data_IF_696978972436
#
_entry.id   IF_696978972436
#
_cell.length_a   1.000
_cell.length_b   1.000
_cell.length_c   1.000
_cell.angle_alpha   90.00
_cell.angle_beta   90.00
_cell.angle_gamma   90.00
#
_symmetry.space_group_name_H-M   'P 1'
#
loop_
_entity.id
_entity.type
_entity.pdbx_description
1 polymer ?
#
# COMPACT_ATOMS: atom_id res chain seq x y z
N UNK A 1 5.09 -29.60 -73.57
CA UNK A 1 4.65 -28.21 -73.25
C UNK A 1 4.92 -27.21 -72.72
N UNK A 2 6.79 -27.41 -72.91
CA UNK A 2 7.81 -26.62 -72.11
C UNK A 2 7.92 -25.11 -72.93
N UNK A 3 7.38 -24.82 -73.35
CA UNK A 3 7.66 -23.40 -74.87
C UNK A 3 6.76 -22.01 -73.89
N UNK A 4 5.43 -22.30 -73.37
CA UNK A 4 4.69 -21.04 -73.17
C UNK A 4 4.71 -20.47 -72.31
N UNK A 5 5.44 -20.91 -70.73
CA UNK A 5 5.84 -19.91 -69.54
C UNK A 5 6.94 -19.46 -69.87
N UNK A 6 7.68 -19.26 -70.59
CA UNK A 6 9.14 -18.36 -70.87
C UNK A 6 8.76 -17.17 -71.45
N UNK A 7 7.60 -16.93 -72.44
CA UNK A 7 7.42 -15.65 -73.02
C UNK A 7 6.44 -14.46 -72.26
N UNK A 8 5.76 -15.29 -71.24
CA UNK A 8 5.44 -14.24 -70.45
C UNK A 8 5.82 -13.67 -69.03
N UNK A 9 7.68 -13.83 -68.74
CA UNK A 9 8.11 -13.57 -67.90
C UNK A 9 9.27 -12.44 -68.61
N UNK A 10 9.15 -12.38 -70.15
CA UNK A 10 9.97 -11.33 -70.52
C UNK A 10 9.26 -10.06 -70.97
N UNK A 11 8.09 -9.99 -70.98
CA UNK A 11 7.04 -9.11 -71.18
C UNK A 11 6.70 -7.81 -70.16
N UNK A 12 6.54 -9.06 -68.44
CA UNK A 12 6.46 -8.26 -67.57
C UNK A 12 7.32 -7.34 -66.86
N UNK A 13 8.64 -8.10 -67.16
CA UNK A 13 9.91 -7.50 -66.03
C UNK A 13 9.80 -5.85 -66.81
N UNK A 14 10.11 -5.32 -68.32
CA UNK A 14 10.00 -3.70 -68.94
C UNK A 14 8.64 -3.79 -68.18
N UNK A 15 7.68 -3.50 -68.07
CA UNK A 15 6.59 -2.84 -67.84
C UNK A 15 6.61 -2.72 -66.24
N UNK A 16 7.09 -3.38 -65.56
CA UNK A 16 7.17 -3.37 -63.86
C UNK A 16 8.23 -2.08 -63.63
N UNK A 17 9.61 -2.52 -64.69
CA UNK A 17 11.00 -1.41 -64.51
C UNK A 17 10.43 0.15 -65.13
N UNK A 18 9.72 0.07 -66.20
CA UNK A 18 8.80 1.63 -66.89
C UNK A 18 8.14 1.68 -65.81
N UNK A 19 7.29 1.45 -64.80
CA UNK A 19 6.39 1.88 -64.10
C UNK A 19 6.81 1.91 -62.70
N UNK A 20 8.41 2.13 -62.41
CA UNK A 20 8.84 1.87 -61.31
C UNK A 20 9.37 3.57 -61.61
N UNK A 21 10.07 3.50 -62.53
CA UNK A 21 11.26 4.88 -62.99
C UNK A 21 9.96 6.26 -63.59
N UNK A 22 8.80 5.65 -64.10
CA UNK A 22 7.60 6.54 -64.04
C UNK A 22 7.22 6.92 -62.59
N UNK A 23 7.29 6.16 -61.91
CA UNK A 23 6.54 6.24 -60.35
C UNK A 23 7.82 7.10 -59.94
N UNK A 24 9.02 6.93 -59.69
CA UNK A 24 10.25 7.48 -59.51
C UNK A 24 10.41 8.70 -59.80
N UNK A 25 9.85 9.55 -61.52
CA UNK A 25 9.78 10.74 -61.55
C UNK A 25 9.23 11.08 -61.13
N UNK A 26 7.58 10.96 -61.16
CA UNK A 26 6.81 11.66 -61.00
C UNK A 26 6.28 11.61 -59.80
N UNK A 27 6.75 10.98 -58.79
CA UNK A 27 6.61 11.53 -57.20
C UNK A 27 7.42 12.59 -57.16
N UNK A 28 7.05 13.97 -57.23
CA UNK A 28 7.28 14.96 -56.44
C UNK A 28 6.31 14.37 -55.26
N UNK A 29 6.87 14.92 -53.84
CA UNK A 29 6.33 14.98 -52.21
C UNK A 29 4.60 15.15 -52.84
N UNK A 30 3.66 14.46 -53.15
CA UNK A 30 2.35 14.91 -53.42
C UNK A 30 1.90 15.01 -51.79
N UNK A 31 1.77 15.80 -51.41
CA UNK A 31 1.20 16.41 -49.72
C UNK A 31 0.41 14.94 -49.24
N UNK A 32 0.53 14.26 -48.36
CA UNK A 32 -0.69 13.46 -47.48
C UNK A 32 -1.21 14.46 -46.79
N UNK A 33 -2.46 14.85 -47.69
CA UNK A 33 -3.45 15.96 -47.32
C UNK A 33 -4.55 15.34 -46.40
N UNK A 34 -4.71 15.88 -45.30
CA UNK A 34 -5.75 15.85 -44.11
C UNK A 34 -6.78 14.87 -44.47
N UNK A 35 -6.82 13.88 -43.79
CA UNK A 35 -7.88 13.00 -43.29
C UNK A 35 -8.59 13.66 -41.78
N UNK A 36 -9.21 14.88 -42.54
CA UNK A 36 -9.70 15.79 -41.45
C UNK A 36 -9.40 17.15 -41.37
N UNK A 37 -11.00 18.11 -40.79
CA UNK A 37 -10.81 19.15 -41.10
C UNK A 37 -9.75 20.18 -40.20
N UNK A 38 -9.76 21.33 -39.97
CA UNK A 38 -8.56 21.57 -39.39
C UNK A 38 -9.01 21.69 -37.89
N UNK A 39 -10.43 22.05 -37.51
CA UNK A 39 -11.05 21.95 -36.57
C UNK A 39 -10.23 20.10 -35.21
N UNK A 40 -10.67 19.36 -36.73
CA UNK A 40 -10.20 18.07 -36.20
C UNK A 40 -8.65 17.86 -36.09
N UNK A 41 -7.76 18.16 -35.98
CA UNK A 41 -6.09 17.94 -36.60
C UNK A 41 -6.16 18.83 -34.80
N UNK A 42 -6.79 20.18 -34.65
CA UNK A 42 -6.43 20.61 -33.51
C UNK A 42 -7.02 20.17 -32.60
N UNK A 43 -8.07 19.72 -32.72
CA UNK A 43 -7.84 18.65 -31.77
C UNK A 43 -7.45 17.68 -30.90
N UNK A 44 -7.00 16.77 -32.24
CA UNK A 44 -6.49 15.44 -32.14
C UNK A 44 -4.90 15.98 -31.32
N UNK A 45 -4.20 17.45 -31.83
CA UNK A 45 -3.13 17.94 -31.07
C UNK A 45 -3.07 18.24 -29.67
N UNK A 46 -4.60 18.88 -29.31
CA UNK A 46 -4.80 18.96 -28.48
C UNK A 46 -4.67 18.02 -27.20
N UNK A 47 -5.34 17.18 -27.56
CA UNK A 47 -5.93 15.33 -27.09
C UNK A 47 -4.47 14.82 -27.02
N UNK A 48 -3.80 15.38 -27.90
CA UNK A 48 -2.35 14.20 -28.14
C UNK A 48 -1.35 14.92 -26.92
N UNK A 49 -1.31 16.24 -26.74
CA UNK A 49 -0.56 16.96 -25.91
C UNK A 49 -0.76 16.38 -24.50
N UNK A 50 -1.99 16.50 -24.19
CA UNK A 50 -2.24 16.66 -22.89
C UNK A 50 -2.50 14.76 -22.21
N UNK A 51 -2.54 14.14 -23.23
CA UNK A 51 -2.28 12.39 -23.31
C UNK A 51 -0.62 12.05 -22.89
N UNK A 52 0.43 13.26 -23.19
CA UNK A 52 1.67 13.43 -23.15
C UNK A 52 2.17 14.08 -22.17
N UNK A 53 1.35 14.84 -21.29
CA UNK A 53 1.44 15.94 -20.44
C UNK A 53 0.97 14.89 -19.17
N UNK A 54 -0.11 14.11 -19.04
CA UNK A 54 -0.49 13.07 -18.33
C UNK A 54 0.35 12.30 -16.95
N UNK A 55 1.64 11.58 -17.90
CA UNK A 55 2.07 10.51 -16.81
C UNK A 55 3.23 11.07 -16.28
N UNK A 56 3.74 12.35 -16.44
CA UNK A 56 4.84 12.75 -15.42
C UNK A 56 3.84 13.14 -14.20
N UNK A 57 2.72 14.08 -14.40
CA UNK A 57 2.11 14.49 -13.21
C UNK A 57 1.02 13.30 -12.38
N UNK A 58 0.92 12.43 -13.07
CA UNK A 58 0.68 11.16 -12.55
C UNK A 58 1.80 10.14 -11.38
N UNK A 59 3.16 10.93 -11.72
CA UNK A 59 4.10 10.58 -10.18
C UNK A 59 3.99 11.66 -8.95
N UNK A 60 3.15 12.44 -9.47
CA UNK A 60 2.82 13.76 -8.26
C UNK A 60 3.66 15.14 -8.84
N UNK A 61 3.34 16.01 -7.89
CA UNK A 61 3.74 17.57 -8.54
C UNK A 61 5.36 17.63 -7.73
N UNK A 62 6.22 17.12 -8.39
CA UNK A 62 7.75 17.81 -8.01
C UNK A 62 8.40 18.51 -8.73
N UNK A 63 9.71 19.28 -8.74
CA UNK A 63 10.34 19.72 -9.61
C UNK A 63 10.61 18.70 -11.00
N UNK A 64 10.85 17.55 -10.77
CA UNK A 64 11.03 16.70 -12.01
C UNK A 64 9.87 16.36 -12.98
N UNK A 65 8.77 16.29 -12.13
CA UNK A 65 7.53 15.73 -12.93
C UNK A 65 7.21 17.33 -13.71
N UNK A 66 7.44 18.27 -12.83
CA UNK A 66 6.49 19.19 -13.41
C UNK A 66 7.67 20.08 -14.65
N UNK A 67 9.20 19.54 -14.57
CA UNK A 67 10.21 19.86 -16.00
C UNK A 67 9.28 19.14 -16.60
N UNK A 68 8.82 17.82 -16.70
CA UNK A 68 8.64 17.04 -17.75
C UNK A 68 7.38 17.61 -18.62
N UNK A 69 6.41 17.91 -17.80
CA UNK A 69 4.90 18.73 -18.49
C UNK A 69 4.98 19.71 -19.16
N UNK A 70 5.81 20.54 -18.50
CA UNK A 70 5.84 22.05 -18.60
C UNK A 70 5.38 22.45 -19.90
N UNK A 71 6.11 22.23 -21.03
CA UNK A 71 6.29 22.46 -22.08
C UNK A 71 5.27 21.97 -22.76
N UNK A 72 4.83 20.90 -22.66
CA UNK A 72 3.65 20.11 -22.90
C UNK A 72 2.01 21.28 -22.91
N UNK A 73 1.84 21.81 -21.37
CA UNK A 73 1.19 22.13 -20.84
C UNK A 73 1.22 23.98 -21.87
N UNK A 74 2.73 24.20 -21.47
CA UNK A 74 2.45 25.74 -22.28
C UNK A 74 1.84 25.46 -23.88
N UNK A 75 2.27 24.64 -24.58
CA UNK A 75 1.83 24.31 -25.83
C UNK A 75 0.43 23.85 -25.63
N UNK A 76 -0.42 23.53 -24.54
CA UNK A 76 -2.05 23.63 -24.76
C UNK A 76 -2.51 24.81 -24.41
N UNK A 77 -1.99 25.43 -23.85
CA UNK A 77 -2.01 26.91 -23.05
C UNK A 77 -2.25 27.60 -24.12
N UNK A 78 -1.15 27.53 -25.56
CA UNK A 78 -1.01 28.58 -26.10
C UNK A 78 -0.09 29.52 -25.94
N UNK A 79 0.50 29.55 -24.74
CA UNK A 79 1.17 31.09 -23.70
C UNK A 79 2.77 30.66 -24.31
N UNK A 80 3.41 32.16 -24.21
CA UNK A 80 4.67 32.46 -24.00
C UNK A 80 5.39 31.83 -23.21
N UNK A 81 5.00 31.74 -22.04
CA UNK A 81 5.72 31.02 -20.66
C UNK A 81 4.84 30.57 -20.24
N UNK A 82 4.95 29.29 -19.13
CA UNK A 82 4.29 28.93 -18.25
C UNK A 82 5.05 28.73 -17.34
N UNK A 83 4.81 28.75 -15.72
CA UNK A 83 5.67 28.08 -14.58
C UNK A 83 4.56 27.24 -13.96
N UNK A 84 4.78 25.88 -13.33
CA UNK A 84 4.20 25.60 -12.11
C UNK A 84 4.95 25.72 -10.85
N UNK A 85 4.34 25.92 -9.61
CA UNK A 85 4.51 26.23 -8.37
C UNK A 85 4.06 25.14 -7.21
N UNK A 86 4.81 24.95 -6.35
CA UNK A 86 3.90 24.10 -4.80
C UNK A 86 3.68 25.77 -4.34
N UNK A 87 3.72 25.13 -3.12
CA UNK A 87 2.94 26.45 -2.03
C UNK A 87 3.98 27.04 -1.28
N UNK A 88 5.14 26.64 -2.17
CA UNK A 88 6.71 27.35 -1.06
C UNK A 88 7.48 28.04 -2.52
N UNK A 89 7.67 27.53 -3.67
CA UNK A 89 8.36 27.77 -4.87
C UNK A 89 7.81 27.41 -5.95
N UNK A 90 8.68 28.54 -7.06
CA UNK A 90 8.32 28.08 -8.21
C UNK A 90 8.92 26.74 -8.75
N UNK A 91 8.64 25.07 -9.27
CA UNK A 91 9.02 24.22 -9.72
C UNK A 91 9.90 24.28 -10.56
N UNK A 92 9.06 24.55 -11.65
CA UNK A 92 9.58 24.65 -13.15
C UNK A 92 9.35 26.26 -13.72
N UNK A 93 9.91 26.88 -14.87
CA UNK A 93 9.56 27.90 -15.52
C UNK A 93 9.97 27.62 -17.09
N UNK A 94 9.12 27.44 -18.12
CA UNK A 94 9.68 27.31 -19.66
C UNK A 94 8.60 28.35 -20.27
N UNK A 95 9.51 28.96 -21.31
CA UNK A 95 9.23 29.77 -22.30
C UNK A 95 9.86 31.16 -21.55
N UNK A 96 9.77 32.46 -22.27
CA UNK A 96 10.71 33.90 -22.29
C UNK A 96 10.03 34.46 -20.72
N UNK A 97 10.59 35.08 -20.35
CA UNK A 97 10.22 35.99 -19.04
C UNK A 97 10.78 35.74 -17.85
N UNK A 98 11.78 34.81 -17.99
CA UNK A 98 11.74 33.92 -16.38
C UNK A 98 12.16 34.75 -15.59
N UNK A 99 12.94 36.35 -15.95
CA UNK A 99 12.75 36.99 -14.63
C UNK A 99 11.96 37.65 -13.67
N UNK A 100 10.59 37.14 -14.27
CA UNK A 100 9.27 37.17 -13.55
C UNK A 100 9.29 36.31 -12.51
N UNK A 101 9.80 35.55 -12.27
CA UNK A 101 9.65 34.32 -10.76
C UNK A 101 9.63 35.08 -9.83
N UNK A 102 10.15 36.00 -9.32
CA UNK A 102 10.17 36.84 -7.83
C UNK A 102 9.31 37.52 -7.86
N UNK A 103 8.55 38.36 -8.96
CA UNK A 103 6.90 38.81 -8.78
C UNK A 103 5.66 37.67 -8.76
N UNK A 104 5.89 36.95 -9.43
CA UNK A 104 4.59 35.54 -9.63
C UNK A 104 4.76 35.44 -8.21
N UNK A 105 5.88 34.68 -7.61
CA UNK A 105 5.98 34.27 -6.34
C UNK A 105 5.56 35.18 -5.28
N UNK A 106 5.88 36.27 -5.12
CA UNK A 106 4.62 37.68 -4.37
C UNK A 106 3.23 37.44 -4.43
N UNK A 107 2.70 37.17 -5.74
CA UNK A 107 1.28 37.47 -6.20
C UNK A 107 0.50 35.95 -6.20
N UNK A 108 1.41 34.96 -5.72
CA UNK A 108 0.84 33.53 -5.53
C UNK A 108 0.02 33.61 -3.73
N UNK A 109 -0.06 33.97 -2.85
CA UNK A 109 -0.59 34.02 -1.88
C UNK A 109 -2.01 34.17 -1.68
N UNK A 110 -2.54 35.11 -2.54
CA UNK A 110 -4.13 34.92 -2.14
C UNK A 110 -4.56 34.37 -3.18
N UNK A 111 -4.49 33.07 -4.34
CA UNK A 111 -5.31 32.16 -5.10
C UNK A 111 -4.51 31.21 -4.12
N UNK A 112 -3.61 30.51 -3.76
CA UNK A 112 -2.88 29.56 -3.15
C UNK A 112 -3.69 29.59 -1.50
N UNK A 113 -3.86 30.77 -0.84
CA UNK A 113 -4.83 30.69 -0.02
C UNK A 113 -6.56 30.75 -0.30
N UNK A 114 -6.87 30.99 -0.81
CA UNK A 114 -8.73 30.92 -1.55
C UNK A 114 -9.05 30.18 -2.20
N UNK A 115 -7.72 29.10 -2.91
CA UNK A 115 -8.15 28.44 -4.08
C UNK A 115 -8.80 28.47 -5.49
N UNK A 116 -8.96 30.54 -5.65
CA UNK A 116 -9.63 30.77 -6.56
C UNK A 116 -8.23 31.45 -7.48
N UNK A 117 -8.67 30.96 -9.07
CA UNK A 117 -7.73 31.62 -10.16
C UNK A 117 -7.62 33.39 -10.22
N UNK A 118 -6.82 33.79 -10.63
CA UNK A 118 -6.88 35.46 -10.25
C UNK A 118 -5.85 35.89 -11.65
N UNK A 119 -5.85 36.47 -12.79
CA UNK A 119 -5.37 37.68 -13.71
C UNK A 119 -5.03 38.76 -12.83
N UNK A 120 -3.60 39.35 -13.58
CA UNK A 120 -2.79 40.32 -12.88
C UNK A 120 -2.14 40.41 -14.39
N UNK A 121 -1.42 42.13 -13.97
CA UNK A 121 -0.54 42.64 -15.19
C UNK A 121 0.80 42.38 -13.98
N UNK A 122 2.05 42.30 -14.97
CA UNK A 122 3.32 42.07 -14.55
C UNK A 122 3.76 43.26 -14.82
N UNK A 123 4.75 43.33 -14.41
CA UNK A 123 5.97 45.19 -13.98
C UNK A 123 7.29 44.79 -15.08
N UNK A 124 7.40 45.15 -15.73
CA UNK A 124 8.88 45.05 -16.30
C UNK A 124 9.62 45.95 -16.76
N UNK A 125 10.85 46.32 -16.25
CA UNK A 125 11.63 46.83 -17.39
C UNK A 125 12.86 46.85 -18.41
N UNK A 126 12.59 45.47 -18.15
CA UNK A 126 13.19 44.91 -19.84
C UNK A 126 12.37 45.36 -21.12
N UNK A 127 13.27 46.07 -22.10
CA UNK A 127 12.86 46.46 -23.20
C UNK A 127 12.41 45.32 -24.01
N UNK A 128 12.48 44.40 -24.15
CA UNK A 128 12.35 42.95 -25.12
C UNK A 128 11.52 41.98 -24.30
N UNK A 129 10.53 42.35 -23.03
CA UNK A 129 10.12 41.64 -22.36
C UNK A 129 8.51 41.28 -23.23
N UNK A 130 8.51 40.32 -23.77
CA UNK A 130 6.63 40.55 -24.11
C UNK A 130 5.89 39.73 -23.21
N UNK A 131 6.11 39.66 -21.96
CA UNK A 131 5.51 39.15 -20.79
C UNK A 131 4.92 40.20 -20.44
N UNK A 132 3.29 40.59 -20.14
CA UNK A 132 3.10 41.42 -19.44
C UNK A 132 1.52 41.21 -18.53
N UNK A 133 1.04 40.38 -18.61
CA UNK A 133 0.16 39.47 -17.82
C UNK A 133 0.51 38.10 -17.41
N UNK A 134 -0.21 37.91 -16.01
CA UNK A 134 -0.32 36.28 -15.65
C UNK A 134 -1.54 36.05 -15.58
N UNK A 135 -1.67 34.72 -15.56
CA UNK A 135 -3.05 34.02 -15.37
C UNK A 135 -2.06 32.84 -14.02
N UNK A 136 -3.07 32.97 -12.94
CA UNK A 136 -2.82 31.90 -12.03
C UNK A 136 -4.20 31.01 -11.79
N UNK A 137 -3.10 29.49 -11.84
CA UNK A 137 -5.20 28.98 -11.92
C UNK A 137 -4.79 27.68 -10.52
N UNK A 138 -5.20 27.81 -9.40
CA UNK A 138 -4.53 26.62 -8.41
C UNK A 138 -5.04 25.23 -8.63
N UNK A 139 -3.82 24.55 -7.80
CA UNK A 139 -4.37 23.34 -8.24
C UNK A 139 -4.52 22.51 -7.23
N UNK A 140 -5.76 21.85 -7.03
CA UNK A 140 -6.41 21.57 -6.03
C UNK A 140 -6.78 19.85 -5.81
N UNK A 141 -6.69 19.55 -4.85
CA UNK A 141 -6.69 17.79 -4.02
C UNK A 141 -7.07 18.06 -2.82
N UNK A 142 -7.98 17.31 -3.09
CA UNK A 142 -9.08 16.83 -1.62
C UNK A 142 -9.45 18.35 -1.33
N UNK A 143 -9.87 19.45 -1.73
CA UNK A 143 -10.08 20.81 -1.43
C UNK A 143 -8.90 21.34 -0.41
N UNK A 144 -7.81 21.19 -0.80
CA UNK A 144 -6.36 21.28 -0.58
C UNK A 144 -5.88 21.82 -1.98
N UNK A 145 -5.26 23.34 -1.88
CA UNK A 145 -4.52 23.77 -2.93
C UNK A 145 -3.01 23.21 -2.87
N UNK A 146 -2.31 22.44 -4.06
CA UNK A 146 -0.80 21.86 -3.59
C UNK A 146 -0.14 22.79 -4.51
N UNK A 147 -0.39 23.65 -5.04
CA UNK A 147 0.49 24.59 -5.92
C UNK A 147 -0.29 25.47 -7.21
N UNK A 148 0.20 25.94 -7.92
CA UNK A 148 -0.68 26.71 -8.98
C UNK A 148 -0.31 26.42 -10.35
N UNK A 149 -1.08 26.79 -11.90
CA UNK A 149 -0.30 26.47 -12.94
C UNK A 149 -0.29 28.22 -13.14
N UNK A 150 0.81 28.97 -13.26
CA UNK A 150 0.91 30.62 -14.13
C UNK A 150 1.18 30.10 -15.42
N UNK A 151 -0.05 30.77 -16.01
CA UNK A 151 0.34 31.24 -17.40
C UNK A 151 0.13 32.54 -17.97
N UNK A 152 1.50 32.93 -18.93
CA UNK A 152 2.00 34.15 -18.91
C UNK A 152 1.53 34.66 -20.84
N UNK A 153 1.69 36.12 -20.65
CA UNK A 153 0.94 36.51 -22.00
C UNK A 153 1.08 37.80 -21.89
N UNK A 154 0.93 38.30 -23.40
CA UNK A 154 1.52 39.86 -24.06
C UNK A 154 0.39 40.57 -24.12
N UNK A 155 -0.87 40.06 -23.19
CA UNK A 155 -2.01 40.81 -23.17
C UNK A 155 -2.93 40.11 -21.93
N UNK A 156 -4.04 40.31 -21.44
CA UNK A 156 -5.06 40.65 -21.15
C UNK A 156 -5.88 39.47 -22.26
N UNK A 157 -6.12 38.31 -21.27
CA UNK A 157 -7.42 37.45 -22.26
C UNK A 157 -7.97 36.46 -21.25
N UNK A 158 -9.43 36.75 -21.39
CA UNK A 158 -10.66 35.78 -21.06
C UNK A 158 -10.53 34.56 -21.46
N UNK A 159 -10.26 34.35 -22.84
CA UNK A 159 -9.79 32.89 -22.57
C UNK A 159 -9.36 32.25 -22.20
N UNK A 160 -7.76 32.56 -22.35
CA UNK A 160 -6.92 32.53 -21.42
C UNK A 160 -6.76 32.03 -19.76
N UNK A 161 -7.32 32.82 -18.67
CA UNK A 161 -8.02 32.83 -17.53
C UNK A 161 -8.75 31.55 -17.53
N UNK A 162 -10.03 31.17 -18.79
CA UNK A 162 -10.66 30.17 -18.49
C UNK A 162 -9.71 28.52 -18.74
N UNK A 163 -9.24 28.90 -20.21
CA UNK A 163 -8.35 27.91 -20.42
C UNK A 163 -7.36 27.57 -19.62
N UNK A 164 -6.57 28.11 -18.66
CA UNK A 164 -5.80 28.04 -17.73
C UNK A 164 -6.80 27.28 -16.85
N UNK A 165 -7.76 27.90 -16.05
CA UNK A 165 -8.35 26.76 -14.88
C UNK A 165 -9.30 25.70 -15.63
N UNK A 166 -9.31 25.35 -16.36
CA UNK A 166 -9.43 23.79 -17.57
C UNK A 166 -8.39 23.20 -17.07
N UNK A 167 -7.33 23.68 -17.63
CA UNK A 167 -6.29 22.62 -17.90
C UNK A 167 -5.39 22.54 -16.42
N UNK A 168 -5.85 23.53 -15.62
CA UNK A 168 -5.43 23.37 -14.00
C UNK A 168 -6.46 22.27 -13.57
N UNK A 169 -7.64 22.35 -13.92
CA UNK A 169 -8.72 21.03 -13.60
C UNK A 169 -7.93 19.87 -13.93
N UNK A 170 -7.52 19.88 -15.27
CA UNK A 170 -7.13 18.36 -15.73
C UNK A 170 -5.99 18.25 -14.62
N UNK A 171 -4.73 18.78 -14.55
CA UNK A 171 -3.36 19.11 -13.86
C UNK A 171 -4.06 18.10 -12.23
N UNK A 172 -4.81 18.83 -12.06
CA UNK A 172 -5.56 18.69 -10.17
C UNK A 172 -5.78 16.90 -10.67
N UNK A 173 -7.04 16.50 -10.88
CA UNK A 173 -7.29 15.42 -11.75
C UNK A 173 -5.85 13.93 -11.65
N UNK A 174 -5.34 14.68 -12.44
CA UNK A 174 -3.98 13.92 -12.48
C UNK A 174 -2.72 13.58 -11.32
N UNK A 175 -2.78 14.66 -10.24
CA UNK A 175 -2.45 14.81 -9.04
C UNK A 175 -3.05 13.68 -8.33
N UNK A 176 -4.71 13.71 -7.97
CA UNK A 176 -5.28 13.20 -7.18
C UNK A 176 -5.36 11.71 -7.50
N UNK A 177 -5.72 11.16 -8.63
CA UNK A 177 -4.94 9.70 -9.31
C UNK A 177 -3.47 9.37 -8.99
N UNK A 178 -2.51 10.17 -8.85
CA UNK A 178 -1.27 9.76 -8.00
C UNK A 178 -1.43 9.86 -6.32
N UNK A 179 -1.67 10.46 -5.67
CA UNK A 179 -2.21 10.66 -4.49
C UNK A 179 -3.54 9.02 -4.34
N UNK A 180 -3.69 8.66 -5.07
CA UNK A 180 -4.75 7.30 -4.86
C UNK A 180 -3.78 6.40 -4.83
N UNK A 181 -3.22 5.95 -6.35
CA UNK A 181 -2.58 4.60 -6.60
C UNK A 181 -0.99 4.90 -5.27
N UNK A 182 -1.00 5.94 -4.61
CA UNK A 182 0.18 5.56 -3.69
C UNK A 182 -0.69 5.37 -2.55
N UNK A 183 -1.38 5.80 -2.16
CA UNK A 183 -2.32 4.96 -0.98
C UNK A 183 -2.78 3.84 -0.71
N UNK A 184 -3.00 3.54 -1.98
CA UNK A 184 -3.42 1.81 -2.71
C UNK A 184 -2.11 0.97 -2.26
N UNK A 185 -0.78 1.63 -2.87
CA UNK A 185 0.10 0.76 -3.18
C UNK A 185 1.06 0.73 -1.22
N UNK A 186 0.81 1.74 -0.52
CA UNK A 186 0.97 1.82 0.98
C UNK A 186 -0.10 0.94 1.79
N UNK A 187 -1.11 0.68 1.08
CA UNK A 187 -2.49 0.14 1.62
C UNK A 187 -1.71 -1.49 1.57
N UNK A 188 -1.49 -1.97 0.32
CA UNK A 188 -1.29 -3.50 -0.23
C UNK A 188 0.22 -3.40 0.55
N UNK A 189 1.32 -3.04 0.91
CA UNK A 189 2.47 -3.21 1.72
C UNK A 189 2.05 -2.80 2.96
N UNK A 190 1.04 -2.15 3.64
CA UNK A 190 1.01 -2.59 5.17
C UNK A 190 -0.08 -4.21 5.11
N UNK A 191 -0.78 -4.54 4.35
CA UNK A 191 -1.58 -5.88 4.07
C UNK A 191 -0.33 -6.57 4.24
N UNK A 192 0.59 -6.85 3.11
CA UNK A 192 1.67 -7.60 3.03
C UNK A 192 2.44 -7.67 4.41
N UNK A 193 2.90 -6.54 4.96
CA UNK A 193 3.57 -6.66 6.27
C UNK A 193 2.74 -7.16 7.57
N UNK A 194 1.21 -6.92 7.72
CA UNK A 194 0.41 -7.75 7.94
C UNK A 194 0.10 -9.21 8.41
N UNK A 195 0.22 -9.80 6.67
CA UNK A 195 0.28 -10.71 6.71
C UNK A 195 1.60 -11.42 6.78
N UNK A 196 3.02 -10.95 6.56
CA UNK A 196 4.50 -11.35 7.02
C UNK A 196 3.98 -11.35 8.77
N UNK A 197 3.75 -10.78 9.51
CA UNK A 197 3.75 -10.61 10.75
C UNK A 197 2.51 -11.91 11.49
N UNK A 198 1.71 -12.32 10.92
CA UNK A 198 1.13 -13.64 11.24
C UNK A 198 2.08 -14.44 11.03
N UNK A 199 3.13 -15.22 10.88
CA UNK A 199 4.20 -16.43 11.47
C UNK A 199 5.18 -15.50 11.58
N UNK A 200 5.89 -15.79 13.36
CA UNK A 200 7.41 -15.43 13.41
C UNK A 200 8.06 -15.90 12.63
N UNK A 201 9.21 -15.35 11.68
CA UNK A 201 10.37 -16.03 11.02
C UNK A 201 11.35 -16.66 12.14
N UNK A 202 11.29 -16.56 12.90
CA UNK A 202 12.27 -17.05 13.61
C UNK A 202 11.56 -18.39 14.00
N UNK A 203 10.27 -18.17 14.58
CA UNK A 203 9.51 -19.77 14.85
C UNK A 203 9.88 -20.92 13.93
N UNK A 204 9.52 -20.57 12.41
CA UNK A 204 9.61 -21.30 11.25
C UNK A 204 11.49 -21.52 10.89
N UNK A 205 12.51 -20.73 11.47
CA UNK A 205 14.10 -21.54 11.25
C UNK A 205 13.99 -22.27 12.41
N UNK A 206 13.73 -22.00 13.47
CA UNK A 206 14.05 -22.76 15.03
C UNK A 206 13.43 -24.08 14.47
N UNK A 207 12.19 -23.87 14.50
CA UNK A 207 11.06 -25.39 14.36
C UNK A 207 11.82 -26.31 13.42
N UNK A 208 12.55 -25.83 12.00
CA UNK A 208 13.48 -26.57 11.15
C UNK A 208 14.97 -26.52 11.75
N UNK A 209 15.83 -26.04 12.39
CA UNK A 209 16.38 -26.13 13.39
C UNK A 209 16.54 -27.75 13.90
N UNK A 210 15.75 -27.31 14.98
CA UNK A 210 15.28 -28.97 15.65
C UNK A 210 14.82 -29.83 15.03
N UNK A 211 14.15 -29.92 14.47
CA UNK A 211 13.68 -31.20 12.90
C UNK A 211 14.79 -31.48 12.55
N UNK A 212 15.61 -30.61 12.03
CA UNK A 212 16.79 -31.26 11.48
C UNK A 212 18.21 -31.92 12.66
N UNK A 213 18.10 -31.65 13.91
CA UNK A 213 18.53 -31.81 14.58
C UNK A 213 18.54 -33.56 14.94
N UNK A 214 17.23 -33.89 14.89
CA UNK A 214 16.52 -35.41 15.00
C UNK A 214 16.18 -36.19 13.17
N UNK A 215 16.51 -35.63 12.99
CA UNK A 215 16.98 -36.42 11.42
C UNK A 215 18.09 -37.58 11.57
N UNK A 216 19.41 -37.25 12.03
CA UNK A 216 20.56 -38.24 12.21
C UNK A 216 20.32 -39.17 13.43
N UNK A 217 19.51 -38.57 14.55
CA UNK A 217 19.36 -39.80 15.73
C UNK A 217 18.06 -40.23 15.66
N UNK A 218 16.63 -39.56 15.96
CA UNK A 218 15.55 -39.99 15.48
C UNK A 218 14.86 -39.76 14.23
N UNK A 219 14.84 -40.27 13.35
CA UNK A 219 14.19 -40.22 11.99
C UNK A 219 12.99 -39.41 12.17
N UNK A 220 12.30 -41.30 12.70
CA UNK A 220 10.86 -41.27 13.22
C UNK A 220 10.15 -39.76 13.73
N UNK A 221 10.88 -39.57 14.84
CA UNK A 221 10.64 -38.44 15.48
C UNK A 221 10.52 -36.79 14.56
N UNK A 222 12.11 -37.60 14.01
CA UNK A 222 11.89 -35.90 12.80
C UNK A 222 10.81 -36.12 11.86
N UNK A 223 10.22 -36.76 11.56
CA UNK A 223 8.95 -37.09 10.35
C UNK A 223 8.02 -36.75 11.32
N UNK A 224 7.52 -37.01 12.38
CA UNK A 224 6.58 -36.76 13.46
C UNK A 224 6.43 -35.11 13.25
N UNK A 225 7.56 -34.27 13.73
CA UNK A 225 7.64 -32.87 13.85
C UNK A 225 7.71 -32.19 12.30
N UNK A 226 7.84 -32.74 11.42
CA UNK A 226 7.40 -32.34 10.13
C UNK A 226 6.13 -32.11 9.65
N UNK A 227 5.69 -33.75 10.09
CA UNK A 227 3.96 -33.51 9.80
C UNK A 227 3.03 -32.14 10.94
N UNK A 228 3.63 -32.20 12.25
CA UNK A 228 3.03 -31.18 12.66
C UNK A 228 3.31 -29.86 12.23
N UNK A 229 4.42 -29.45 12.18
CA UNK A 229 5.24 -28.38 11.19
C UNK A 229 4.13 -28.31 10.05
N UNK A 230 4.34 -29.24 9.11
CA UNK A 230 2.96 -28.92 7.94
C UNK A 230 1.44 -28.60 8.86
N UNK A 231 0.91 -29.00 9.68
CA UNK A 231 -0.39 -28.60 9.77
C UNK A 231 0.10 -27.51 10.58
N UNK A 232 0.85 -27.50 11.48
CA UNK A 232 0.69 -25.63 12.31
C UNK A 232 0.67 -24.76 11.06
N UNK A 233 1.17 -24.81 10.28
CA UNK A 233 1.54 -24.12 8.89
C UNK A 233 0.53 -24.23 8.15
N UNK A 234 -0.36 -25.15 7.78
CA UNK A 234 -1.40 -24.93 7.32
C UNK A 234 -2.59 -24.36 7.89
N UNK A 235 -2.31 -24.27 9.12
CA UNK A 235 -3.75 -23.88 9.86
C UNK A 235 -3.06 -22.25 9.74
N UNK A 236 -1.92 -21.84 10.12
CA UNK A 236 -1.55 -20.38 9.96
C UNK A 236 -1.80 -19.82 8.93
N UNK A 237 -1.49 -20.35 7.86
CA UNK A 237 -1.96 -20.10 6.43
C UNK A 237 -3.28 -20.34 5.50
N UNK A 238 -3.73 -20.70 6.55
CA UNK A 238 -5.95 -20.64 5.65
C UNK A 238 -6.18 -19.34 5.58
N UNK A 239 -6.69 -18.90 4.08
CA UNK A 239 -7.67 -18.02 3.77
C UNK A 239 -8.70 -17.94 4.97
N UNK A 240 -8.22 -16.96 5.84
CA UNK A 240 -9.28 -16.51 7.26
C UNK A 240 -10.72 -16.70 6.81
N UNK A 241 -11.36 -17.58 7.34
CA UNK A 241 -12.73 -17.29 7.47
C UNK A 241 -12.80 -16.09 8.90
N UNK A 242 -13.61 -15.05 9.66
CA UNK A 242 -13.78 -14.16 10.02
C UNK A 242 -13.77 -14.98 11.87
N UNK A 243 -14.03 -16.31 11.32
CA UNK A 243 -14.22 -17.38 12.74
C UNK A 243 -13.48 -18.45 12.97
N UNK A 244 -13.69 -19.46 14.17
CA UNK A 244 -12.76 -20.32 13.71
C UNK A 244 -13.83 -20.96 15.37
N UNK A 245 -13.41 -22.51 15.63
CA UNK A 245 -13.93 -23.41 17.10
C UNK A 245 -12.56 -23.65 18.07
N UNK A 246 -12.91 -23.24 19.32
CA UNK A 246 -12.14 -23.78 20.07
C UNK A 246 -11.31 -25.02 20.11
N UNK A 247 -11.86 -25.65 19.36
CA UNK A 247 -11.52 -27.23 18.81
C UNK A 247 -10.80 -27.43 17.82
N UNK A 248 -10.31 -25.86 17.09
CA UNK A 248 -9.85 -25.97 16.13
C UNK A 248 -8.64 -25.15 16.56
N UNK A 249 -8.57 -24.25 17.26
CA UNK A 249 -7.73 -23.40 18.40
C UNK A 249 -6.50 -24.24 18.81
N UNK A 250 -7.08 -24.86 19.74
CA UNK A 250 -6.65 -25.51 20.50
C UNK A 250 -5.99 -26.99 19.83
N UNK A 251 -6.28 -27.13 18.60
CA UNK A 251 -5.67 -28.67 17.77
C UNK A 251 -4.63 -27.87 17.26
N UNK A 252 -4.11 -26.84 16.80
CA UNK A 252 -3.08 -26.08 15.91
C UNK A 252 -2.63 -25.33 17.22
N UNK A 253 -2.62 -25.13 18.38
CA UNK A 253 -1.72 -24.83 19.76
C UNK A 253 -1.44 -26.04 20.23
N UNK A 254 -1.68 -27.34 19.90
CA UNK A 254 -1.14 -28.74 20.09
C UNK A 254 0.18 -28.51 19.25
N UNK A 255 -0.20 -29.00 17.65
CA UNK A 255 1.01 -28.99 17.12
C UNK A 255 1.98 -27.95 17.40
N UNK A 256 1.68 -26.71 17.64
CA UNK A 256 2.69 -25.16 18.26
C UNK A 256 3.29 -26.16 19.50
N UNK A 257 2.54 -26.81 20.40
CA UNK A 257 3.49 -27.10 21.43
C UNK A 257 4.48 -27.89 21.16
N UNK A 258 3.99 -29.33 20.46
CA UNK A 258 5.03 -30.14 19.83
C UNK A 258 6.61 -30.31 19.62
N UNK A 259 6.28 -29.05 18.43
CA UNK A 259 7.88 -28.27 17.97
C UNK A 259 8.62 -27.70 19.43
N UNK A 260 8.12 -26.45 19.77
CA UNK A 260 8.24 -25.85 21.07
C UNK A 260 8.56 -26.72 21.62
N UNK A 261 8.18 -28.16 22.50
CA UNK A 261 8.77 -29.10 23.79
C UNK A 261 9.95 -29.93 22.96
N UNK A 262 10.11 -30.29 21.47
CA UNK A 262 10.97 -31.04 21.16
C UNK A 262 11.94 -29.80 20.86
N UNK A 263 12.29 -28.91 20.98
CA UNK A 263 13.55 -27.65 21.22
C UNK A 263 13.98 -27.53 22.65
N UNK A 264 12.86 -27.29 23.54
CA UNK A 264 13.45 -26.88 24.76
C UNK A 264 13.32 -28.30 25.87
N UNK A 265 12.69 -29.49 25.32
CA UNK A 265 12.91 -30.56 26.10
C UNK A 265 12.17 -30.39 27.58
N UNK A 266 12.64 -31.27 28.42
CA UNK A 266 12.10 -30.89 29.98
C UNK A 266 11.64 -29.29 30.58
N UNK A 267 12.86 -28.57 29.64
CA UNK A 267 12.40 -27.15 30.35
C UNK A 267 11.11 -26.86 30.16
N UNK A 268 10.17 -27.35 29.39
CA UNK A 268 8.82 -26.75 28.94
C UNK A 268 7.89 -27.95 29.64
N UNK A 269 7.40 -27.90 30.54
CA UNK A 269 6.03 -28.61 31.34
C UNK A 269 4.91 -27.73 30.72
N UNK A 270 3.90 -28.36 30.27
CA UNK A 270 2.12 -28.20 29.40
C UNK A 270 1.38 -28.38 29.59
N UNK A 271 0.59 -28.36 30.64
CA UNK A 271 -0.81 -29.16 31.54
C UNK A 271 -1.93 -28.32 30.64
N UNK A 272 -2.65 -29.53 29.95
CA UNK A 272 -3.61 -28.85 29.46
C UNK A 272 -5.20 -29.37 30.27
N UNK A 273 -6.23 -28.75 30.37
CA UNK A 273 -7.96 -29.01 31.68
C UNK A 273 -8.69 -28.29 30.50
N UNK A 274 -9.21 -29.50 29.41
CA UNK A 274 -10.01 -28.54 28.39
C UNK A 274 -11.65 -29.05 28.74
N UNK A 275 -12.56 -28.78 29.13
CA UNK A 275 -14.12 -28.85 28.93
C UNK A 275 -14.52 -29.42 27.97
N UNK A 276 -15.11 -30.45 27.36
CA UNK A 276 -15.46 -30.72 26.13
C UNK A 276 -16.71 -30.19 25.67
N UNK A 277 -17.55 -29.49 26.49
CA UNK A 277 -19.09 -28.55 26.49
C UNK A 277 -18.16 -27.57 25.70
N UNK A 278 -17.14 -26.71 25.79
CA UNK A 278 -16.64 -25.57 25.36
C UNK A 278 -16.26 -25.42 24.03
N UNK A 279 -15.62 -26.52 23.49
CA UNK A 279 -15.31 -26.91 22.58
C UNK A 279 -16.04 -26.87 21.11
N UNK A 280 -16.95 -26.79 21.15
CA UNK A 280 -17.72 -26.03 19.95
C UNK A 280 -18.04 -24.30 20.17
N UNK A 281 -17.26 -23.59 21.01
CA UNK A 281 -17.51 -22.10 21.05
C UNK A 281 -16.91 -21.51 20.19
N UNK A 282 -17.27 -20.98 19.24
CA UNK A 282 -16.82 -19.85 17.46
C UNK A 282 -16.03 -19.10 18.53
N UNK A 283 -14.91 -18.35 18.23
CA UNK A 283 -14.13 -17.20 18.21
C UNK A 283 -13.57 -17.05 17.22
N UNK A 284 -12.41 -15.67 17.02
CA UNK A 284 -12.26 -14.60 16.26
C UNK A 284 -10.98 -15.92 15.85
N UNK A 285 -10.33 -16.16 14.45
CA UNK A 285 -9.24 -17.08 14.54
C UNK A 285 -8.58 -16.35 14.80
N UNK A 286 -7.04 -17.14 15.40
CA UNK A 286 -5.92 -16.85 16.21
C UNK A 286 -6.63 -15.86 17.19
N UNK A 287 -7.00 -16.16 18.13
CA UNK A 287 -7.15 -15.44 19.10
C UNK A 287 -6.48 -16.12 20.35
N UNK A 288 -6.18 -17.27 20.79
CA UNK A 288 -5.60 -18.03 21.56
C UNK A 288 -4.20 -18.34 21.66
N UNK A 289 -4.08 -18.76 20.21
CA UNK A 289 -2.52 -18.84 19.83
C UNK A 289 -1.60 -17.71 20.17
N UNK A 290 -2.14 -16.44 19.78
CA UNK A 290 -0.65 -15.55 20.04
C UNK A 290 -0.95 -15.58 21.98
N UNK A 291 -1.67 -16.02 22.50
CA UNK A 291 -1.22 -15.59 23.46
C UNK A 291 -0.56 -16.82 24.65
N UNK A 292 -0.72 -18.41 24.03
CA UNK A 292 -0.04 -19.16 23.85
C UNK A 292 1.85 -19.17 23.67
N UNK A 293 1.69 -18.40 22.67
CA UNK A 293 3.36 -18.04 22.35
C UNK A 293 3.62 -16.96 23.08
N UNK A 294 3.14 -16.11 23.87
CA UNK A 294 3.70 -15.32 24.81
C UNK A 294 4.10 -15.48 25.98
N UNK A 295 2.94 -16.65 26.28
CA UNK A 295 3.62 -17.97 27.75
C UNK A 295 4.65 -18.58 27.57
N UNK A 296 4.88 -18.97 26.22
CA UNK A 296 6.09 -20.08 26.07
C UNK A 296 7.00 -18.87 26.19
N UNK A 297 7.33 -17.87 25.56
CA UNK A 297 8.32 -16.62 25.41
C UNK A 297 8.55 -16.20 26.71
N UNK A 298 8.12 -15.83 27.30
CA UNK A 298 8.07 -15.11 28.84
C UNK A 298 8.27 -16.29 29.69
N UNK A 299 7.61 -17.55 29.68
CA UNK A 299 8.32 -18.82 30.43
C UNK A 299 9.64 -18.76 30.19
N UNK A 300 9.97 -18.77 29.63
CA UNK A 300 11.53 -19.57 29.02
C UNK A 300 12.07 -18.12 28.91
N UNK A 301 11.73 -17.08 28.57
CA UNK A 301 13.18 -15.63 29.24
C UNK A 301 13.27 -15.50 30.29
N UNK A 302 14.98 -16.14 30.45
CA UNK A 302 15.79 -15.44 31.62
C UNK A 302 15.83 -16.64 32.86
N UNK A 303 15.28 -17.37 32.74
CA UNK A 303 14.90 -18.79 33.59
C UNK A 303 15.72 -20.16 33.19
N UNK A 304 16.93 -20.57 34.04
CA UNK A 304 17.37 -22.30 33.70
C UNK A 304 16.13 -23.25 33.86
N UNK A 305 15.55 -22.77 34.33
CA UNK A 305 14.80 -23.94 35.53
C UNK A 305 13.51 -24.40 34.44
N UNK A 306 12.89 -25.30 34.55
CA UNK A 306 11.79 -25.51 33.84
C UNK A 306 10.19 -24.69 34.36
N UNK A 307 9.67 -24.29 32.79
CA UNK A 307 9.07 -23.17 32.89
C UNK A 307 7.45 -24.30 32.63
N UNK A 308 6.48 -24.10 33.53
CA UNK A 308 5.35 -24.70 33.23
C UNK A 308 4.05 -23.45 33.16
N UNK A 309 3.44 -24.33 31.88
CA UNK A 309 2.29 -23.41 31.44
C UNK A 309 1.14 -24.32 31.60
N UNK A 310 -0.18 -23.48 31.66
CA UNK A 310 -1.19 -24.32 32.33
C UNK A 310 -2.49 -23.53 31.25
N UNK A 311 -2.75 -24.35 30.29
CA UNK A 311 -3.98 -24.01 29.18
C UNK A 311 -5.30 -24.17 30.16
N UNK A 312 -6.17 -23.79 30.89
CA UNK A 312 -7.70 -24.16 31.17
C UNK A 312 -8.57 -23.67 30.06
N UNK A 313 -9.77 -24.59 30.04
CA UNK A 313 -11.07 -24.25 29.25
C UNK A 313 -12.23 -24.67 29.80
N UNK A 314 -13.00 -23.74 30.66
CA UNK A 314 -13.78 -23.67 31.41
C UNK A 314 -15.59 -23.92 31.71
N UNK A 315 -16.46 -24.21 30.83
CA UNK A 315 -17.68 -24.15 31.42
C UNK A 315 -18.27 -23.13 32.32
N UNK A 316 -18.57 -21.60 32.32
CA UNK A 316 -19.28 -20.95 33.40
C UNK A 316 -20.72 -20.67 32.58
N UNK A 317 -21.12 -21.34 32.74
CA UNK A 317 -22.75 -21.45 32.01
C UNK A 317 -23.26 -20.63 30.62
N UNK A 318 -23.09 -19.30 30.58
CA UNK A 318 -23.17 -18.63 28.96
C UNK A 318 -22.02 -18.53 28.54
N UNK A 319 -20.56 -18.68 28.95
CA UNK A 319 -19.70 -18.39 28.97
C UNK A 319 -18.19 -19.12 28.76
N UNK A 320 -18.13 -19.64 27.89
CA UNK A 320 -16.90 -20.46 28.01
C UNK A 320 -15.35 -19.61 28.32
N UNK A 321 -15.18 -19.90 29.43
CA UNK A 321 -13.73 -19.08 30.59
C UNK A 321 -12.37 -20.26 29.79
N UNK A 322 -11.16 -19.27 29.13
CA UNK A 322 -10.25 -19.92 28.73
C UNK A 322 -9.27 -19.43 29.80
N UNK A 323 -8.21 -19.68 30.20
CA UNK A 323 -7.30 -19.34 31.26
C UNK A 323 -6.15 -19.87 30.32
N UNK A 324 -4.54 -19.19 30.56
CA UNK A 324 -3.47 -19.28 30.03
C UNK A 324 -2.36 -18.85 30.78
N UNK A 325 -1.89 -19.62 32.03
CA UNK A 325 -0.79 -19.16 32.77
C UNK A 325 0.28 -19.75 32.72
N UNK A 326 1.44 -19.17 33.15
CA UNK A 326 2.74 -19.43 33.03
C UNK A 326 3.61 -18.80 34.61
N UNK A 327 5.00 -19.20 34.66
CA UNK A 327 5.47 -19.21 35.78
C UNK A 327 6.93 -18.33 35.53
N UNK A 328 6.67 -17.92 34.25
CA UNK A 328 7.75 -16.90 33.76
C UNK A 328 8.36 -15.68 34.75
N UNK A 329 8.74 -15.21 33.98
CA UNK A 329 9.40 -13.95 34.84
C UNK A 329 8.31 -12.67 35.15
N UNK A 330 7.11 -13.21 34.80
CA UNK A 330 6.24 -11.93 34.80
C UNK A 330 6.37 -10.40 33.73
N UNK A 331 5.32 -9.48 34.42
CA UNK A 331 6.00 -8.04 33.58
C UNK A 331 5.36 -7.19 34.61
N UNK A 332 6.03 -5.78 34.65
CA UNK A 332 5.54 -4.62 35.32
C UNK A 332 4.23 -4.35 35.19
N UNK A 333 3.36 -4.36 35.98
CA UNK A 333 1.84 -4.38 35.12
C UNK A 333 1.57 -2.55 34.96
N UNK A 334 2.18 -1.81 35.25
CA UNK A 334 2.32 -0.18 34.52
C UNK A 334 2.98 -0.38 33.12
N UNK A 335 3.48 -1.01 32.97
CA UNK A 335 4.44 -1.52 31.70
C UNK A 335 3.08 -1.46 30.67
N UNK A 336 2.71 -3.19 31.34
CA UNK A 336 1.65 -4.00 30.48
C UNK A 336 0.35 -2.74 30.33
N UNK A 337 -0.29 -2.13 31.41
CA UNK A 337 -1.20 -1.10 30.62
C UNK A 337 -1.10 0.26 29.78
N UNK A 338 0.68 0.38 29.60
CA UNK A 338 1.03 0.95 28.03
C UNK A 338 0.76 0.61 27.07
N UNK A 339 1.38 -0.49 27.36
CA UNK A 339 1.29 -1.83 25.91
C UNK A 339 -0.54 -1.70 25.67
N UNK A 340 -1.01 -2.37 26.32
CA UNK A 340 -2.29 -2.04 26.24
C UNK A 340 -3.34 -1.04 25.61
N UNK A 341 -2.74 0.10 26.28
CA UNK A 341 -3.29 1.64 25.42
C UNK A 341 -2.44 1.62 24.22
N UNK A 342 -1.81 0.95 23.65
CA UNK A 342 -0.92 1.30 22.45
C UNK A 342 0.34 2.33 22.29
N UNK A 343 0.45 2.75 23.68
CA UNK A 343 1.63 3.62 23.76
C UNK A 343 2.77 3.27 23.79
N UNK A 344 3.31 2.13 24.15
CA UNK A 344 4.84 1.00 23.69
C UNK A 344 4.43 0.04 22.95
N UNK A 345 5.74 -0.40 21.40
CA UNK A 345 5.16 -1.56 21.27
C UNK A 345 6.38 -1.83 21.39
N UNK A 346 6.06 -3.29 22.36
CA UNK A 346 7.28 -3.63 22.66
C UNK A 346 7.83 -4.81 21.69
N UNK A 347 9.41 -4.77 21.48
CA UNK A 347 10.01 -5.46 20.97
C UNK A 347 9.51 -6.82 20.69
N UNK A 348 8.64 -7.38 19.67
CA UNK A 348 8.53 -8.27 19.56
C UNK A 348 7.07 -8.65 20.24
N UNK A 349 6.32 -8.02 20.72
CA UNK A 349 5.15 -8.67 21.59
C UNK A 349 3.45 -7.71 21.03
N UNK A 350 3.57 -7.84 19.65
CA UNK A 350 1.80 -7.39 18.92
C UNK A 350 0.67 -8.34 19.43
N UNK A 351 0.95 -9.32 19.97
CA UNK A 351 -0.37 -10.30 19.87
C UNK A 351 -1.50 -10.12 21.25
N UNK A 352 -1.30 -9.49 22.30
CA UNK A 352 -1.82 -9.45 22.98
C UNK A 352 -3.00 -8.47 22.93
N UNK A 353 -2.25 -6.94 22.69
CA UNK A 353 -2.99 -5.93 22.41
C UNK A 353 -4.11 -6.10 21.11
N UNK A 354 -3.43 -7.08 19.95
CA UNK A 354 -4.70 -7.16 19.05
C UNK A 354 -5.97 -8.35 19.01
N UNK A 355 -5.38 -9.03 20.23
CA UNK A 355 -6.53 -10.25 20.51
C UNK A 355 -7.39 -9.49 21.58
N UNK A 356 -7.07 -8.46 22.37
CA UNK A 356 -7.39 -7.73 23.33
C UNK A 356 -9.10 -6.95 22.19
N UNK A 357 -7.86 -6.28 21.00
CA UNK A 357 -8.66 -5.26 20.26
C UNK A 357 -10.10 -6.13 19.93
N UNK A 358 -9.48 -7.45 19.34
CA UNK A 358 -10.13 -8.01 18.18
C UNK A 358 -11.70 -8.97 19.16
N UNK A 359 -11.24 -8.97 20.14
CA UNK A 359 -12.55 -9.31 21.25
C UNK A 359 -13.31 -8.85 21.76
N UNK A 360 -13.23 -7.08 21.85
CA UNK A 360 -13.64 -5.79 22.17
C UNK A 360 -14.51 -6.01 21.01
N UNK A 361 -14.17 -6.29 19.81
CA UNK A 361 -14.29 -5.61 18.18
C UNK A 361 -16.14 -6.67 18.02
N UNK A 362 -15.20 -8.22 18.29
CA UNK A 362 -16.63 -8.97 17.88
C UNK A 362 -17.59 -9.30 19.34
N UNK A 363 -17.52 -8.87 20.46
CA UNK A 363 -17.95 -9.25 21.47
C UNK A 363 -18.61 -8.08 22.17
N UNK A 364 -18.02 -6.86 22.60
CA UNK A 364 -18.11 -5.76 22.87
C UNK A 364 -16.80 -5.36 23.99
N UNK A 365 -16.82 -4.12 24.31
CA UNK A 365 -16.09 -3.82 25.39
C UNK A 365 -15.92 -4.47 26.59
N UNK A 366 -16.78 -5.52 27.16
CA UNK A 366 -17.05 -6.42 29.08
C UNK A 366 -16.06 -7.63 28.26
N UNK A 367 -15.57 -8.10 27.18
CA UNK A 367 -15.02 -9.18 26.41
C UNK A 367 -13.40 -8.85 26.32
N UNK A 368 -13.08 -7.68 26.67
CA UNK A 368 -11.46 -7.70 26.77
C UNK A 368 -11.02 -8.69 27.65
N UNK A 369 -9.52 -8.78 27.33
CA UNK A 369 -8.58 -9.69 27.77
C UNK A 369 -8.44 -9.27 29.62
N UNK A 370 -8.41 -10.10 30.53
CA UNK A 370 -8.14 -10.16 31.70
C UNK A 370 -6.97 -10.64 32.27
N UNK A 371 -5.76 -9.56 32.51
CA UNK A 371 -4.31 -10.01 32.68
C UNK A 371 -3.93 -9.78 33.66
N UNK A 372 -3.32 -10.71 34.96
CA UNK A 372 -2.72 -10.63 35.95
C UNK A 372 -1.79 -10.94 35.86
N UNK A 373 -0.51 -9.82 36.18
CA UNK A 373 1.25 -10.50 36.18
C UNK A 373 1.79 -9.52 37.28
N UNK A 374 2.86 -9.96 37.50
CA UNK A 374 3.70 -8.86 38.41
C UNK A 374 5.33 -9.66 38.18
N UNK A 375 6.47 -8.74 38.43
CA UNK A 375 7.64 -9.11 38.53
C UNK A 375 7.78 -9.89 38.98
N UNK A 376 8.12 -11.49 38.88
CA UNK A 376 8.56 -13.01 39.36
C UNK A 376 7.78 -13.59 39.57
N UNK A 377 6.37 -13.49 39.12
CA UNK A 377 4.91 -14.14 39.69
C UNK A 377 4.32 -14.57 38.58
N UNK A 378 4.90 -14.77 37.12
CA UNK A 378 4.59 -14.98 36.07
C UNK A 378 3.30 -14.09 35.15
N UNK A 379 2.61 -14.39 34.66
CA UNK A 379 1.67 -14.21 34.15
C UNK A 379 0.65 -15.00 33.88
N UNK A 380 -1.18 -14.52 34.18
CA UNK A 380 -2.22 -15.24 33.72
C UNK A 380 -3.18 -14.68 33.11
N UNK A 381 -3.70 -15.02 31.68
CA UNK A 381 -4.35 -14.25 31.02
C UNK A 381 -5.86 -15.10 31.11
N UNK A 382 -6.87 -14.15 31.11
CA UNK A 382 -7.93 -14.94 31.15
C UNK A 382 -9.02 -14.31 29.47
N UNK A 383 -9.33 -15.12 29.14
CA UNK A 383 -10.49 -14.75 27.74
C UNK A 383 -11.86 -15.28 27.86
N UNK A 384 -12.69 -14.15 27.98
CA UNK A 384 -14.32 -14.37 28.32
C UNK A 384 -14.99 -14.81 27.13
N UNK A 385 -15.53 -16.18 26.68
CA UNK A 385 -16.05 -16.51 25.22
C UNK A 385 -17.53 -16.50 25.14
N UNK A 386 -18.40 -15.83 24.88
CA UNK A 386 -19.87 -16.18 24.89
C UNK A 386 -20.09 -17.46 24.17
N UNK A 387 -20.87 -18.40 24.53
CA UNK A 387 -20.94 -19.44 23.78
C UNK A 387 -21.92 -19.46 22.69
N UNK A 388 -22.90 -18.45 22.70
CA UNK A 388 -23.92 -17.67 21.37
C UNK A 388 -24.09 -16.51 21.15
N UNK A 389 -23.18 -15.89 20.39
CA UNK A 389 -22.97 -14.75 19.66
C UNK A 389 -23.68 -14.51 18.21
N UNK A 390 -24.80 -13.88 17.48
CA UNK A 390 -25.04 -13.83 16.87
C UNK A 390 -24.46 -13.14 15.72
N UNK A 391 -24.34 -13.47 14.68
CA UNK A 391 -23.22 -13.04 13.03
C UNK A 391 -22.03 -13.53 13.41
N UNK A 392 -21.58 -14.90 14.85
CA UNK A 392 -20.64 -15.33 15.14
C UNK A 392 -20.48 -16.84 14.52
N UNK A 393 -20.37 -17.16 13.32
CA UNK A 393 -20.50 -18.38 12.74
C UNK A 393 -19.40 -19.32 12.05
#
# INVERSE_FOLDING_TARGET
>A
MSGFLAGLCVAILPLLAAGFWLGRRTARPENLGGLGTPVEHATFETLHTASLAAPPLRAGLTEETARKSARRLRTLLGTDALCLTDQKRVLVWDGVGGHHRDEIMKRLAGPLETGRGEAFPLTCDALDCTVSWAVVAPLTVDDRVHGALVACAPRESAVLVRAAGEVARWVSVQLELADLDQSRTRLIEAEIKALRAQISPHFIFNSLAVIASFVRTDPERARELLLEFADFTRYSFRRHGDFTTLADELHAIDHYLALVRARFGDRLSVTLQIAPEVLPVTLPFLCLQPLVENAVKHGLEGKPDTCHIQITAQDTGAEALVVIEDDGAGMDPAVLRRILAGEVSPSGGIGLSNVDDRLRQVYGDDYGLVIETAVGAGMRITARLPKYQPGVH
#
